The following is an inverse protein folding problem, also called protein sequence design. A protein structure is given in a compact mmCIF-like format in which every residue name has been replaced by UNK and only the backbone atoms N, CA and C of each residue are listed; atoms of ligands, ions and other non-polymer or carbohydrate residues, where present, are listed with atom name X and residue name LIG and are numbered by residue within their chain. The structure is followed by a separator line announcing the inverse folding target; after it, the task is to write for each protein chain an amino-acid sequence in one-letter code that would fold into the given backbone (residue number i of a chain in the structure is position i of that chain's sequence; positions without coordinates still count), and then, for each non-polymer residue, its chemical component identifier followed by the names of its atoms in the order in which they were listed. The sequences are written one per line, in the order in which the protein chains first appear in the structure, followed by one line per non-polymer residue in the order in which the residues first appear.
data_IF_164643196110
#
_entry.id   IF_164643196110
#
_cell.length_a   1.000
_cell.length_b   1.000
_cell.length_c   1.000
_cell.angle_alpha   90.00
_cell.angle_beta   90.00
_cell.angle_gamma   90.00
#
_symmetry.space_group_name_H-M   'P 1'
#
loop_
_entity.id
_entity.type
_entity.pdbx_description
1 polymer ?
#
# COMPACT_ATOMS: atom_id res chain seq x y z
N UNK A 1 3.00 7.80 12.32
CA UNK A 1 2.63 8.29 11.39
C UNK A 1 1.52 7.35 9.61
N UNK A 2 0.71 7.90 9.43
CA UNK A 2 -0.09 7.33 8.24
C UNK A 2 0.58 7.18 6.83
N UNK A 3 0.01 7.27 6.28
CA UNK A 3 0.01 7.66 4.50
C UNK A 3 -0.95 7.37 4.02
N UNK A 4 -0.60 8.75 3.39
CA UNK A 4 -1.19 9.56 1.88
C UNK A 4 -1.49 8.34 1.01
N UNK A 5 -2.60 8.25 0.15
CA UNK A 5 -2.23 7.31 -1.12
C UNK A 5 -3.44 7.97 -1.83
N UNK A 6 -2.48 8.40 -3.10
CA UNK A 6 -3.19 8.92 -4.69
C UNK A 6 -3.48 8.06 -5.37
N UNK A 7 -4.64 7.84 -5.88
CA UNK A 7 -4.70 6.61 -7.33
C UNK A 7 -5.15 7.88 -8.13
N UNK A 8 -4.50 7.33 -9.48
CA UNK A 8 -4.44 7.68 -10.88
C UNK A 8 -4.72 6.83 -11.77
N UNK A 9 -5.58 7.29 -12.38
CA UNK A 9 -5.78 6.29 -14.03
C UNK A 9 -4.88 6.09 -14.82
N UNK A 10 -4.36 5.04 -15.98
CA UNK A 10 -4.02 4.92 -17.30
C UNK A 10 -3.41 6.11 -17.89
N UNK A 11 -4.15 7.44 -18.05
CA UNK A 11 -3.99 8.39 -18.32
C UNK A 11 -3.41 9.79 -17.44
N UNK A 12 -2.71 9.46 -16.36
CA UNK A 12 -2.01 10.14 -15.38
C UNK A 12 -3.27 11.21 -14.63
N UNK A 13 -4.40 10.90 -14.64
CA UNK A 13 -5.47 11.45 -13.87
C UNK A 13 -5.58 11.03 -12.99
N UNK A 14 -5.74 12.25 -11.75
CA UNK A 14 -5.96 11.48 -10.03
C UNK A 14 -7.87 11.15 -10.37
N UNK A 15 -7.67 9.92 -9.79
CA UNK A 15 -9.38 9.04 -9.71
C UNK A 15 -9.55 9.64 -7.76
N UNK A 16 -8.62 9.39 -6.75
CA UNK A 16 -9.22 9.74 -5.58
C UNK A 16 -7.84 9.89 -4.79
N UNK A 17 -8.19 9.91 -3.36
CA UNK A 17 -7.27 9.95 -2.21
C UNK A 17 -7.89 9.50 -0.86
N UNK A 18 -7.22 8.38 -0.35
CA UNK A 18 -7.33 8.42 0.63
C UNK A 18 -6.50 7.83 1.72
N UNK A 19 -6.54 7.92 3.33
CA UNK A 19 -5.23 7.40 3.94
C UNK A 19 -5.22 6.49 4.54
N UNK A 20 -3.62 5.43 4.44
CA UNK A 20 -3.95 4.33 5.44
C UNK A 20 -3.35 5.25 7.24
N UNK A 21 -4.27 4.93 7.44
CA UNK A 21 -4.49 5.07 8.98
C UNK A 21 -2.92 4.58 9.80
N UNK A 22 -2.60 5.27 11.02
CA UNK A 22 -1.48 4.87 11.68
C UNK A 22 -1.58 3.61 12.49
N UNK A 23 -2.93 3.07 12.59
CA UNK A 23 -2.88 2.07 13.17
C UNK A 23 -2.72 0.75 12.54
N UNK A 24 -3.28 1.02 11.12
CA UNK A 24 -2.71 -0.24 9.70
C UNK A 24 -1.56 0.01 9.44
N UNK A 25 -0.68 0.99 9.80
CA UNK A 25 0.73 1.29 9.52
C UNK A 25 1.65 0.31 10.46
N UNK A 26 1.30 0.81 11.40
CA UNK A 26 1.66 0.31 12.61
C UNK A 26 1.79 -1.19 12.86
N UNK A 27 -0.05 -1.74 12.03
CA UNK A 27 0.02 -3.18 11.80
C UNK A 27 0.62 -4.01 10.59
N UNK A 28 0.99 -2.83 9.41
CA UNK A 28 2.01 -3.46 8.43
C UNK A 28 3.00 -4.08 9.05
N UNK A 29 3.79 -2.80 9.52
CA UNK A 29 5.60 -2.66 9.61
C UNK A 29 5.99 -2.97 10.53
N UNK A 30 5.17 -3.55 11.65
CA UNK A 30 5.74 -3.52 13.29
C UNK A 30 7.03 -5.01 12.80
N UNK A 31 8.03 -4.54 13.87
CA UNK A 31 8.90 -5.08 14.08
C UNK A 31 9.14 -7.16 13.72
N UNK A 32 7.57 -7.31 14.48
CA UNK A 32 7.52 -8.84 14.76
C UNK A 32 7.31 -9.33 13.51
N UNK A 33 6.56 -8.69 12.11
CA UNK A 33 6.21 -9.06 11.31
C UNK A 33 7.74 -9.25 10.12
N UNK A 34 6.82 -10.07 9.12
CA UNK A 34 7.24 -10.55 7.84
C UNK A 34 7.64 -9.57 6.45
N UNK A 35 7.09 -7.94 6.81
CA UNK A 35 7.06 -7.02 5.76
C UNK A 35 7.98 -7.03 5.04
N UNK A 36 9.75 -7.40 5.77
CA UNK A 36 10.89 -7.28 5.29
C UNK A 36 11.01 -8.56 4.43
N UNK A 37 10.47 -9.48 4.11
CA UNK A 37 10.33 -10.44 2.89
C UNK A 37 9.92 -10.16 1.57
N UNK A 38 9.14 -9.25 1.95
CA UNK A 38 8.79 -8.50 0.76
C UNK A 38 9.27 -7.37 0.08
N UNK A 39 9.90 -7.62 -1.13
CA UNK A 39 10.52 -6.13 -1.86
C UNK A 39 9.60 -4.91 -1.67
N UNK A 40 8.38 -4.97 -2.29
CA UNK A 40 7.19 -3.71 -2.46
C UNK A 40 7.17 -2.97 -0.84
N UNK A 41 6.95 -4.05 -0.25
CA UNK A 41 6.58 -3.52 0.98
C UNK A 41 8.13 -3.25 1.71
N UNK A 42 8.98 -3.49 1.47
CA UNK A 42 10.12 -2.93 2.62
C UNK A 42 10.48 -1.41 1.37
N UNK A 43 10.25 -1.83 0.45
CA UNK A 43 10.30 -0.03 -0.41
C UNK A 43 9.18 0.44 0.31
N UNK A 44 8.22 0.09 0.43
CA UNK A 44 6.91 0.78 1.09
C UNK A 44 6.76 1.50 2.72
N UNK A 45 7.65 0.60 3.21
CA UNK A 45 8.70 1.08 4.67
C UNK A 45 9.50 2.06 4.94
N UNK A 46 10.20 1.93 3.72
CA UNK A 46 11.74 2.77 4.28
C UNK A 46 11.75 4.01 3.75
N UNK A 47 10.41 4.08 2.62
CA UNK A 47 10.28 5.85 2.33
C UNK A 47 9.06 6.49 2.84
N UNK A 48 9.39 6.99 4.46
CA UNK A 48 9.05 8.30 4.96
C UNK A 48 9.25 9.31 5.03
N UNK A 49 10.45 9.27 3.31
CA UNK A 49 10.69 10.68 3.01
C UNK A 49 11.18 10.87 1.61
N UNK A 50 10.54 10.66 0.95
CA UNK A 50 10.43 11.01 -0.47
C UNK A 50 9.42 10.37 -1.61
N UNK A 51 8.10 10.41 -1.20
CA UNK A 51 6.97 9.61 -1.66
C UNK A 51 7.80 8.26 -2.73
N UNK A 52 6.62 7.31 -2.90
CA UNK A 52 6.89 6.15 -3.75
C UNK A 52 5.80 6.55 -4.85
N UNK A 53 6.03 6.05 -5.87
CA UNK A 53 4.99 5.93 -7.07
C UNK A 53 5.29 4.48 -7.49
N UNK A 54 3.94 3.32 -7.61
CA UNK A 54 4.24 2.48 -8.21
C UNK A 54 3.19 2.57 -9.38
N UNK A 55 3.47 1.84 -10.43
CA UNK A 55 2.98 1.82 -11.73
C UNK A 55 3.68 0.59 -12.82
N UNK A 56 2.65 0.10 -13.66
CA UNK A 56 2.96 -0.76 -14.06
C UNK A 56 3.15 -2.35 -14.08
N UNK A 57 4.79 -3.03 -13.80
CA UNK A 57 4.77 -4.36 -13.27
C UNK A 57 5.12 -3.89 -11.41
N UNK A 58 5.59 -2.99 -11.59
CA UNK A 58 5.75 -2.58 -9.82
C UNK A 58 4.28 -2.49 -8.56
N UNK A 59 3.27 -2.00 -9.89
CA UNK A 59 2.04 -2.17 -8.89
C UNK A 59 1.19 -3.70 -8.78
N UNK A 60 1.89 -4.50 -9.69
CA UNK A 60 1.56 -5.64 -9.88
C UNK A 60 1.98 -6.53 -8.72
N UNK A 61 3.48 -6.60 -8.56
CA UNK A 61 4.02 -6.88 -7.24
C UNK A 61 4.40 -6.45 -6.17
N UNK A 62 3.82 -5.59 -5.95
CA UNK A 62 2.81 -4.33 -4.58
C UNK A 62 1.78 -5.36 -4.70
N UNK A 63 0.70 -5.26 -5.34
CA UNK A 63 -0.82 -6.23 -5.28
C UNK A 63 -0.24 -7.51 -4.80
N UNK A 64 0.73 -7.94 -5.49
CA UNK A 64 1.24 -9.45 -5.36
C UNK A 64 1.69 -9.62 -3.60
N UNK A 65 2.43 -8.43 -3.44
CA UNK A 65 3.13 -8.33 -2.10
C UNK A 65 2.11 -8.49 -0.99
N UNK A 66 1.25 -7.25 -1.46
CA UNK A 66 0.00 -7.29 -0.31
C UNK A 66 -0.81 -8.29 0.09
N UNK A 67 -1.32 -9.08 -1.25
CA UNK A 67 -2.41 -10.16 -1.36
C UNK A 67 -1.31 -11.07 -0.43
N UNK A 68 -0.29 -11.79 -0.55
CA UNK A 68 0.79 -12.31 0.09
C UNK A 68 0.72 -12.20 1.92
N UNK A 69 0.88 -11.19 1.77
CA UNK A 69 1.23 -10.35 3.18
C UNK A 69 -0.01 -10.33 3.99
N UNK A 70 -1.20 -10.77 3.73
CA UNK A 70 -2.38 -10.80 4.24
C UNK A 70 -2.83 -11.72 5.34
N UNK A 71 -2.08 -12.68 4.97
CA UNK A 71 -2.09 -14.07 6.27
C UNK A 71 -1.50 -13.44 7.67
N UNK A 72 0.06 -12.26 7.64
CA UNK A 72 0.22 -11.39 9.13
C UNK A 72 -0.18 -10.49 9.22
N UNK A 73 -1.60 -10.07 8.92
CA UNK A 73 -2.45 -8.96 9.35
C UNK A 73 -3.41 -9.52 10.48
N UNK A 74 -3.35 -8.82 11.20
CA UNK A 74 -4.82 -9.35 12.57
C UNK A 74 -5.95 -9.41 12.03
N UNK A 75 -7.15 -9.88 12.96
CA UNK A 75 -8.48 -9.80 12.68
C UNK A 75 -8.79 -8.50 13.03
N UNK A 76 -8.66 -7.44 13.69
CA UNK A 76 -8.76 -6.30 13.60
C UNK A 76 -8.74 -5.21 12.27
N UNK A 77 -7.25 -5.58 12.01
CA UNK A 77 -7.16 -4.97 10.85
C UNK A 77 -7.32 -4.94 9.55
N UNK A 78 -7.87 -6.79 9.77
CA UNK A 78 -8.06 -6.95 8.01
C UNK A 78 -9.03 -6.74 7.05
N UNK A 79 -9.72 -5.75 7.99
CA UNK A 79 -10.86 -5.38 7.22
C UNK A 79 -10.56 -4.25 6.49
N UNK A 80 -9.43 -3.20 7.07
CA UNK A 80 -9.44 -1.70 6.22
C UNK A 80 -7.49 -2.51 5.49
N UNK A 81 -6.76 -3.39 5.91
CA UNK A 81 -6.05 -3.92 5.00
C UNK A 81 -6.94 -4.74 3.36
N UNK A 82 -7.99 -5.69 3.54
CA UNK A 82 -8.33 -5.70 2.40
C UNK A 82 -9.16 -4.68 1.71
N UNK A 83 -9.78 -3.42 2.07
CA UNK A 83 -10.39 -2.25 1.65
C UNK A 83 -9.21 -1.46 1.08
N UNK A 84 -8.02 -2.07 1.71
CA UNK A 84 -6.76 -0.57 0.94
C UNK A 84 -6.28 -1.96 -0.90
N UNK A 85 -6.14 -2.97 -0.44
CA UNK A 85 -5.99 -3.82 -1.91
C UNK A 85 -6.92 -3.75 -3.06
N UNK A 86 -8.41 -3.57 -2.24
CA UNK A 86 -9.66 -3.52 -3.36
C UNK A 86 -9.52 -2.10 -3.67
N UNK A 87 -8.81 -0.90 -3.35
CA UNK A 87 -9.37 0.36 -3.75
C UNK A 87 -7.81 0.19 -4.45
N UNK A 88 -6.35 -0.16 -4.35
CA UNK A 88 -5.34 -0.39 -5.77
C UNK A 88 -6.14 -1.18 -6.67
N UNK A 89 -6.72 -2.23 -6.69
CA UNK A 89 -6.46 -3.53 -7.21
C UNK A 89 -7.62 -2.61 -8.47
N UNK A 90 -8.33 -1.65 -8.34
CA UNK A 90 -9.55 -1.49 -9.36
C UNK A 90 -8.69 -1.20 -10.94
N UNK A 91 -9.53 -1.74 -11.97
CA UNK A 91 -8.88 -2.15 -13.22
C UNK A 91 -8.64 -0.24 -13.67
N UNK A 92 -9.52 0.48 -13.13
CA UNK A 92 -9.38 1.90 -13.11
C UNK A 92 -8.25 2.38 -13.42
N UNK A 93 -7.21 1.63 -11.92
CA UNK A 93 -5.98 2.24 -11.78
C UNK A 93 -5.07 2.17 -12.71
N UNK A 94 -4.23 3.02 -13.24
CA UNK A 94 -2.53 2.55 -13.75
C UNK A 94 -1.30 2.79 -12.55
N UNK A 95 -1.60 3.49 -11.66
CA UNK A 95 -1.00 4.22 -10.98
C UNK A 95 -1.27 4.61 -9.24
N UNK A 96 -0.42 3.96 -8.71
CA UNK A 96 -0.75 4.48 -7.06
C UNK A 96 0.64 5.23 -6.79
N UNK A 97 0.20 6.68 -6.27
CA UNK A 97 1.23 7.54 -5.27
C UNK A 97 1.08 7.27 -3.74
N UNK A 98 2.18 7.07 -3.10
CA UNK A 98 2.14 6.77 -1.73
C UNK A 98 3.02 8.02 -1.12
N UNK A 99 2.63 8.32 0.32
CA UNK A 99 3.67 9.79 1.17
C UNK A 99 3.21 9.46 1.82
N UNK A 100 4.48 9.62 2.66
CA UNK A 100 4.07 9.64 4.36
C UNK A 100 4.02 10.73 4.71
N UNK A 101 3.31 11.14 5.53
CA UNK A 101 3.22 12.61 6.60
C UNK A 101 5.02 12.71 7.87
#
# INVERSE_FOLDING_TARGET
MGFDVVLYNHEDRKLGLFEITEALHNEMFNSKKMWRSFSELRTLSDYYLTDETFSGERLNSLLSDLNNYKTFISVNNLIDYEELIKQISRSDIGKVHISGD
#
